data_IF_098338866036
#
_entry.id   IF_098338866036
#
_cell.length_a   1.000
_cell.length_b   1.000
_cell.length_c   1.000
_cell.angle_alpha   90.00
_cell.angle_beta   90.00
_cell.angle_gamma   90.00
#
_symmetry.space_group_name_H-M   'P 1'
#
loop_
_entity.id
_entity.type
_entity.pdbx_description
1 polymer ?
#
# COMPACT_ATOMS: atom_id res chain seq x y z
N UNK A 1 6.31 11.38 -5.46
CA UNK A 1 6.68 11.03 -4.58
C UNK A 1 6.71 10.06 -4.20
N UNK A 2 5.82 9.18 -4.54
CA UNK A 2 5.24 7.57 -3.69
C UNK A 2 6.70 6.94 -4.38
N UNK A 3 6.86 6.56 -5.53
CA UNK A 3 7.98 6.02 -6.22
C UNK A 3 9.17 6.13 -5.71
N UNK A 4 9.34 7.54 -5.33
CA UNK A 4 11.14 7.63 -4.86
C UNK A 4 11.31 7.07 -3.01
N UNK A 5 9.75 6.91 -2.37
CA UNK A 5 9.71 6.40 -1.23
C UNK A 5 9.72 4.52 -1.25
N UNK A 6 9.18 3.79 -2.27
CA UNK A 6 9.34 2.53 -2.53
C UNK A 6 11.05 1.97 -3.08
N UNK A 7 11.40 3.04 -4.37
CA UNK A 7 13.07 2.55 -4.37
C UNK A 7 13.58 2.70 -3.25
N UNK A 8 13.71 3.75 -2.33
CA UNK A 8 14.40 3.63 -0.87
C UNK A 8 14.27 2.80 0.16
N UNK A 9 12.81 1.86 -0.02
CA UNK A 9 12.48 1.13 0.55
C UNK A 9 12.87 -0.48 0.25
N UNK A 10 13.13 -0.35 -0.82
CA UNK A 10 13.68 -2.10 -1.54
C UNK A 10 15.11 -1.58 -1.31
N UNK A 11 15.78 -0.69 -1.66
CA UNK A 11 17.49 -0.12 -1.38
C UNK A 11 17.96 -0.75 0.08
N UNK A 12 17.26 0.06 0.40
CA UNK A 12 17.55 -0.06 2.43
C UNK A 12 17.41 -1.08 2.71
N UNK A 13 16.36 -2.04 2.78
CA UNK A 13 16.09 -3.68 2.70
C UNK A 13 17.47 -4.57 2.37
N UNK A 14 17.78 -4.27 1.16
CA UNK A 14 18.83 -4.90 0.45
C UNK A 14 20.17 -4.91 1.00
N UNK A 15 20.49 -3.47 1.14
CA UNK A 15 21.75 -3.27 1.33
C UNK A 15 22.13 -3.38 3.41
N UNK A 16 20.53 -3.24 3.77
CA UNK A 16 20.99 -3.88 4.92
C UNK A 16 20.93 -5.78 5.17
N UNK A 17 20.47 -6.63 4.33
CA UNK A 17 19.97 -7.75 4.06
C UNK A 17 21.47 -8.14 3.85
N UNK A 18 22.37 -7.90 3.00
CA UNK A 18 23.67 -7.68 2.26
C UNK A 18 24.25 -7.11 3.67
N UNK A 19 24.03 -6.50 4.73
CA UNK A 19 25.34 -6.28 5.31
C UNK A 19 24.90 -7.08 6.68
N UNK A 20 23.79 -7.73 7.00
CA UNK A 20 23.18 -8.83 7.96
C UNK A 20 24.08 -10.39 7.85
N UNK A 21 23.61 -10.95 6.35
CA UNK A 21 23.47 -11.94 6.08
C UNK A 21 24.62 -12.31 4.96
N UNK A 22 25.23 -11.18 4.34
CA UNK A 22 26.26 -11.37 3.25
C UNK A 22 26.27 -12.21 1.89
N UNK A 23 27.06 -13.47 1.76
CA UNK A 23 26.60 -14.19 0.48
C UNK A 23 25.59 -14.82 0.58
N UNK A 24 25.19 -15.63 1.54
CA UNK A 24 23.86 -16.49 1.63
C UNK A 24 22.74 -15.63 0.96
N UNK A 25 22.37 -14.15 1.42
CA UNK A 25 21.29 -13.35 0.84
C UNK A 25 21.82 -13.01 -0.70
N UNK A 26 22.73 -12.71 -1.02
CA UNK A 26 22.74 -12.09 -2.41
C UNK A 26 22.81 -13.45 -3.72
N UNK A 27 22.93 -14.71 -2.79
CA UNK A 27 22.69 -16.36 -3.65
C UNK A 27 21.05 -16.54 -3.95
N UNK A 28 20.61 -15.57 -2.61
CA UNK A 28 18.74 -15.99 -2.77
C UNK A 28 17.78 -14.91 -2.98
N UNK A 29 18.49 -13.02 -3.27
CA UNK A 29 17.65 -12.18 -3.61
C UNK A 29 16.79 -12.25 -4.02
N UNK A 30 16.34 -13.44 -4.88
CA UNK A 30 15.81 -13.32 -5.87
C UNK A 30 14.12 -13.76 -5.11
N UNK A 31 14.21 -13.89 -4.36
CA UNK A 31 12.84 -14.41 -3.35
C UNK A 31 12.76 -12.63 -2.90
N UNK A 32 13.30 -12.03 -2.40
CA UNK A 32 12.86 -10.76 -2.09
C UNK A 32 12.59 -9.66 -3.10
N UNK A 33 13.06 -9.67 -4.26
CA UNK A 33 12.89 -9.02 -5.51
C UNK A 33 11.66 -9.75 -5.55
N UNK A 34 11.05 -10.93 -5.70
CA UNK A 34 9.38 -11.31 -6.10
C UNK A 34 8.58 -10.91 -5.12
N UNK A 35 8.96 -10.83 -4.14
CA UNK A 35 7.97 -9.90 -2.78
C UNK A 35 7.95 -8.27 -3.22
N UNK A 36 9.03 -7.61 -3.81
CA UNK A 36 8.90 -6.05 -4.33
C UNK A 36 7.74 -6.36 -5.24
N UNK A 37 7.78 -7.19 -6.06
CA UNK A 37 7.22 -7.28 -7.60
C UNK A 37 6.19 -7.52 -7.31
N UNK A 38 5.53 -8.55 -6.33
CA UNK A 38 4.06 -8.55 -5.85
C UNK A 38 3.42 -7.45 -5.46
N UNK A 39 4.51 -6.67 -4.25
CA UNK A 39 4.03 -5.63 -3.75
C UNK A 39 3.66 -4.35 -4.81
N UNK A 40 4.43 -4.31 -5.16
CA UNK A 40 4.25 -3.60 -6.32
C UNK A 40 2.98 -3.80 -7.66
N UNK A 41 2.96 -4.47 -7.95
CA UNK A 41 1.70 -5.35 -8.90
C UNK A 41 0.32 -5.29 -7.95
N UNK A 42 0.40 -5.30 -6.52
CA UNK A 42 -0.90 -5.08 -5.81
C UNK A 42 -1.25 -3.25 -5.76
N UNK A 43 -0.29 -2.18 -5.53
CA UNK A 43 -0.27 -0.70 -5.39
C UNK A 43 -0.70 -1.03 -6.70
N UNK A 44 -0.28 -0.89 -7.86
CA UNK A 44 -0.85 -0.79 -8.85
C UNK A 44 -2.33 -1.42 -9.84
N UNK A 45 -2.86 -2.09 -8.50
CA UNK A 45 -4.27 -2.39 -8.65
C UNK A 45 -4.50 -3.60 -9.49
N UNK A 46 -3.46 -4.64 -9.70
CA UNK A 46 -3.56 -6.17 -9.66
C UNK A 46 -4.37 -6.67 -8.67
N UNK A 47 -5.24 -7.71 -9.18
CA UNK A 47 -5.66 -8.64 -8.13
C UNK A 47 -4.98 -9.93 -7.69
N UNK A 48 -4.34 -9.06 -6.81
CA UNK A 48 -3.44 -9.94 -5.86
C UNK A 48 -4.09 -9.67 -4.20
N UNK A 49 -3.59 -11.41 -3.83
CA UNK A 49 -4.22 -11.46 -2.24
C UNK A 49 -2.96 -11.17 -1.54
N UNK A 50 -3.22 -10.43 -0.90
CA UNK A 50 -1.79 -9.73 -0.32
C UNK A 50 -1.23 -10.55 1.00
N UNK A 51 -2.33 -11.55 1.74
CA UNK A 51 -1.71 -12.48 2.54
C UNK A 51 -1.41 -14.14 2.32
N UNK A 52 -2.23 -14.18 1.37
CA UNK A 52 -1.51 -15.13 0.17
C UNK A 52 0.05 -14.96 -0.22
N UNK A 53 0.05 -13.74 -1.03
CA UNK A 53 1.41 -13.49 -1.38
C UNK A 53 2.63 -13.16 -0.26
N UNK A 54 2.06 -12.72 0.80
CA UNK A 54 3.07 -12.67 2.39
C UNK A 54 3.49 -14.18 2.67
N UNK A 55 2.40 -15.17 2.79
CA UNK A 55 2.57 -16.27 3.40
C UNK A 55 3.61 -17.29 2.47
N UNK A 56 3.22 -16.73 0.96
CA UNK A 56 4.52 -17.33 0.12
C UNK A 56 5.71 -17.13 -0.12
N UNK A 57 5.72 -15.54 0.57
CA UNK A 57 7.17 -15.05 0.87
C UNK A 57 7.87 -16.41 1.91
N UNK A 58 6.99 -16.01 3.31
CA UNK A 58 7.83 -16.55 4.54
C UNK A 58 7.76 -18.09 3.96
N UNK A 59 7.41 -18.71 3.14
CA UNK A 59 7.17 -20.63 2.64
C UNK A 59 8.31 -20.58 2.15
N UNK A 60 8.34 -19.63 1.34
CA UNK A 60 9.71 -19.79 0.12
C UNK A 60 10.89 -19.29 0.69
N UNK A 61 11.20 -18.53 1.85
CA UNK A 61 12.18 -18.16 2.60
C UNK A 61 12.56 -19.09 3.73
N UNK A 62 11.61 -19.77 4.27
CA UNK A 62 12.14 -20.90 5.59
C UNK A 62 12.76 -21.96 4.06
N UNK A 63 12.15 -22.38 3.10
CA UNK A 63 12.59 -23.39 2.33
C UNK A 63 13.96 -23.75 1.77
N UNK A 64 14.49 -22.39 1.41
CA UNK A 64 15.55 -21.17 0.90
C UNK A 64 16.92 -21.37 2.30
N UNK A 65 15.87 -21.07 3.59
CA UNK A 65 17.23 -21.11 4.52
C UNK A 65 16.87 -22.20 5.67
N UNK A 66 16.52 -23.00 4.93
CA UNK A 66 16.41 -24.74 5.82
C UNK A 66 17.17 -25.35 4.97
N UNK A 67 17.78 -25.37 3.27
CA UNK A 67 18.21 -26.06 2.41
C UNK A 67 19.38 -25.22 2.64
N UNK A 68 19.93 -24.19 2.95
CA UNK A 68 21.08 -23.30 3.15
C UNK A 68 21.82 -23.76 4.87
N UNK A 69 21.27 -24.14 5.61
CA UNK A 69 21.64 -24.38 6.80
C UNK A 69 21.71 -26.21 6.94
N UNK A 70 20.86 -26.89 5.98
CA UNK A 70 21.46 -27.91 6.17
C UNK A 70 22.01 -28.77 4.78
N UNK A 71 22.44 -27.61 4.02
CA UNK A 71 23.37 -28.27 2.96
C UNK A 71 24.16 -29.50 2.64
N UNK A 72 24.26 -30.19 3.71
CA UNK A 72 25.36 -31.91 4.00
C UNK A 72 24.24 -32.82 4.08
N UNK A 73 22.70 -32.51 3.76
CA UNK A 73 21.76 -33.30 3.56
C UNK A 73 21.49 -32.75 2.42
N UNK A 74 20.63 -34.30 1.60
CA UNK A 74 19.92 -33.83 0.52
C UNK A 74 18.17 -34.33 1.07
N UNK A 75 17.63 -32.94 1.10
CA UNK A 75 16.34 -32.44 1.32
C UNK A 75 15.92 -32.38 -0.06
N UNK A 76 14.94 -33.54 0.66
CA UNK A 76 14.02 -33.81 -0.84
C UNK A 76 12.71 -32.87 -0.65
N UNK A 77 11.84 -32.59 -2.23
CA UNK A 77 10.92 -31.41 -2.05
C UNK A 77 9.57 -32.03 -0.66
N UNK A 78 9.32 -33.13 -0.98
CA UNK A 78 8.77 -33.56 0.17
C UNK A 78 8.74 -33.17 1.21
N UNK A 79 9.97 -33.57 1.93
CA UNK A 79 10.08 -32.88 3.24
C UNK A 79 10.14 -31.44 3.45
N UNK A 80 10.42 -30.44 2.25
CA UNK A 80 9.95 -29.06 2.74
C UNK A 80 8.60 -29.08 2.59
N UNK A 81 8.40 -29.60 1.74
CA UNK A 81 6.21 -29.33 1.97
C UNK A 81 5.73 -30.13 3.20
N UNK A 82 6.70 -31.03 3.77
CA UNK A 82 6.24 -31.33 5.03
C UNK A 82 6.71 -29.94 6.25
N UNK A 83 7.67 -29.37 5.95
CA UNK A 83 8.49 -28.78 7.04
C UNK A 83 7.36 -27.68 6.87
N UNK A 84 6.62 -27.34 5.60
CA UNK A 84 5.83 -26.18 5.20
C UNK A 84 4.69 -26.14 6.35
N UNK A 85 3.72 -27.08 6.65
CA UNK A 85 2.94 -27.70 7.14
C UNK A 85 3.03 -27.48 8.80
N UNK A 86 4.22 -27.82 9.04
CA UNK A 86 4.64 -27.33 10.64
C UNK A 86 4.83 -25.79 11.02
N UNK A 87 5.49 -24.79 9.90
CA UNK A 87 5.29 -23.35 10.00
C UNK A 87 4.69 -22.62 11.14
N UNK A 88 3.08 -22.56 11.29
CA UNK A 88 2.43 -22.05 12.00
C UNK A 88 3.16 -22.40 13.44
N UNK A 89 3.42 -24.33 13.47
CA UNK A 89 3.64 -24.57 14.96
C UNK A 89 5.12 -24.33 15.35
N UNK A 90 6.15 -24.32 14.56
CA UNK A 90 7.24 -23.82 14.98
C UNK A 90 7.41 -22.64 15.15
N UNK A 91 6.93 -21.53 14.37
CA UNK A 91 7.05 -20.24 13.99
C UNK A 91 9.15 -20.19 14.21
N UNK A 92 9.10 -20.38 12.84
CA UNK A 92 10.97 -20.14 12.66
C UNK A 92 11.35 -19.04 13.19
N UNK A 93 10.23 -17.60 12.53
CA UNK A 93 10.73 -16.55 12.12
C UNK A 93 9.77 -15.93 13.39
N UNK A 94 9.55 -16.68 14.87
CA UNK A 94 8.68 -15.61 15.79
C UNK A 94 7.55 -15.14 15.16
N UNK A 95 7.44 -14.25 15.77
CA UNK A 95 5.63 -13.25 15.54
C UNK A 95 5.95 -12.66 14.16
N UNK A 96 7.16 -12.45 14.17
CA UNK A 96 7.51 -11.58 12.81
C UNK A 96 6.61 -11.40 11.33
N UNK A 97 6.30 -12.51 10.78
CA UNK A 97 5.51 -12.78 9.44
C UNK A 97 4.10 -11.93 10.33
N UNK A 98 3.51 -12.47 11.45
CA UNK A 98 2.42 -12.50 11.54
C UNK A 98 1.99 -10.41 11.53
N UNK A 99 3.08 -10.21 12.28
CA UNK A 99 3.15 -8.36 12.50
C UNK A 99 3.61 -8.10 11.53
N UNK A 100 4.39 -8.52 10.73
CA UNK A 100 4.30 -8.28 9.31
C UNK A 100 3.06 -8.01 8.13
N UNK A 101 2.39 -9.00 8.63
CA UNK A 101 1.63 -9.43 7.54
C UNK A 101 0.21 -8.14 7.63
N UNK A 102 -0.10 -7.88 9.14
CA UNK A 102 -0.80 -7.16 9.64
C UNK A 102 -0.88 -5.71 9.17
N UNK A 103 0.55 -5.16 9.38
CA UNK A 103 1.11 -4.11 9.07
C UNK A 103 0.97 -3.45 7.53
N UNK A 104 1.63 -4.57 6.93
CA UNK A 104 1.63 -4.48 5.45
C UNK A 104 0.07 -4.34 4.83
N UNK A 105 -0.39 -5.60 5.29
CA UNK A 105 -1.96 -5.23 4.95
C UNK A 105 -2.77 -4.27 5.20
N UNK A 106 -2.84 -3.40 6.59
CA UNK A 106 -3.30 -2.22 7.05
C UNK A 106 -3.25 -1.50 5.65
N UNK A 107 -1.60 -1.27 5.46
CA UNK A 107 -1.36 0.07 4.70
C UNK A 107 -1.38 0.15 3.63
N UNK A 108 -1.23 -0.66 3.12
CA UNK A 108 -1.41 -1.43 1.75
C UNK A 108 -2.96 -1.11 0.74
N UNK A 109 -3.90 -1.61 1.77
CA UNK A 109 -5.38 -1.46 1.80
C UNK A 109 -5.48 0.30 2.17
N UNK A 110 -5.28 0.60 3.01
CA UNK A 110 -5.00 2.57 3.13
C UNK A 110 -4.96 2.93 1.89
N UNK A 111 -3.56 2.54 1.50
CA UNK A 111 -3.19 3.46 0.22
C UNK A 111 -3.95 3.15 -1.07
N UNK A 112 -4.03 1.92 -1.46
CA UNK A 112 -5.15 1.60 -2.47
C UNK A 112 -6.59 2.74 -2.21
N UNK A 113 -7.13 2.28 -1.19
CA UNK A 113 -8.49 3.06 -1.17
C UNK A 113 -8.21 4.08 -0.81
N UNK A 114 -7.25 4.87 -0.69
CA UNK A 114 -6.47 6.88 -0.81
C UNK A 114 -6.95 6.77 -2.21
N UNK A 115 -6.10 6.11 -3.13
CA UNK A 115 -5.24 6.73 -4.80
C UNK A 115 -6.56 6.41 -5.33
N UNK A 116 -7.70 5.05 -4.91
CA UNK A 116 -8.70 5.12 -5.15
C UNK A 116 -9.78 6.28 -5.65
N UNK A 117 -10.01 6.47 -3.85
CA UNK A 117 -10.59 7.66 -3.68
C UNK A 117 -10.22 9.03 -4.63
N UNK A 118 -8.91 9.62 -4.39
CA UNK A 118 -8.53 10.10 -5.92
C UNK A 118 -8.93 10.28 -6.74
N UNK A 119 -8.73 9.23 -7.59
CA UNK A 119 -9.53 8.63 -8.95
C UNK A 119 -10.61 9.29 -8.83
N UNK A 120 -11.83 8.54 -8.05
CA UNK A 120 -13.31 8.96 -8.18
C UNK A 120 -13.34 10.31 -7.70
N UNK A 121 -12.91 10.93 -6.96
CA UNK A 121 -12.98 12.53 -7.07
C UNK A 121 -12.46 13.40 -7.87
N UNK A 122 -11.43 13.00 -8.69
CA UNK A 122 -10.79 13.73 -9.97
C UNK A 122 -12.49 13.17 -11.33
N UNK A 123 -12.91 12.24 -10.93
CA UNK A 123 -13.91 11.61 -12.56
C UNK A 123 -15.14 12.18 -11.52
N UNK A 124 -15.35 12.46 -10.84
CA UNK A 124 -16.55 13.34 -10.06
C UNK A 124 -17.01 14.59 -10.11
N UNK A 125 -15.54 15.50 -10.25
CA UNK A 125 -14.62 16.83 -10.68
C UNK A 125 -15.17 17.05 -12.19
N UNK A 126 -14.90 16.17 -12.54
CA UNK A 126 -14.89 16.32 -14.20
C UNK A 126 -16.36 15.98 -14.66
N UNK A 127 -17.17 15.69 -14.46
CA UNK A 127 -18.72 15.12 -14.91
C UNK A 127 -19.63 16.73 -14.57
N UNK A 128 -18.55 17.59 -13.69
CA UNK A 128 -19.48 19.00 -13.35
C UNK A 128 -19.66 19.91 -14.73
N UNK A 129 -20.96 19.81 -15.26
CA UNK A 129 -21.28 20.89 -16.20
C UNK A 129 -22.18 22.14 -16.16
N UNK A 130 -22.03 22.80 -16.86
CA UNK A 130 -22.96 24.02 -16.42
C UNK A 130 -24.43 23.63 -17.09
N UNK A 131 -25.54 23.93 -16.63
CA UNK A 131 -27.06 24.26 -17.16
C UNK A 131 -27.15 24.90 -18.24
N UNK A 132 -28.20 24.40 -19.44
CA UNK A 132 -28.42 25.60 -19.86
C UNK A 132 -29.44 26.66 -19.57
N UNK A 133 -29.88 26.66 -18.52
CA UNK A 133 -30.60 27.60 -17.59
C UNK A 133 -29.52 28.51 -16.74
N UNK A 134 -28.27 28.33 -16.65
CA UNK A 134 -26.73 29.00 -16.45
C UNK A 134 -26.35 29.51 -17.54
N UNK A 135 -25.94 28.73 -18.83
CA UNK A 135 -25.56 29.62 -19.86
C UNK A 135 -26.49 30.67 -20.14
N UNK A 136 -27.79 30.35 -20.02
CA UNK A 136 -29.04 31.81 -20.62
C UNK A 136 -28.99 33.41 -19.59
N UNK A 137 -28.77 32.21 -18.08
CA UNK A 137 -28.91 33.62 -16.99
C UNK A 137 -27.44 34.16 -17.47
N UNK A 138 -26.42 33.64 -17.25
CA UNK A 138 -25.01 34.34 -17.53
C UNK A 138 -24.78 35.15 -18.41
N UNK A 139 -25.67 34.80 -19.93
CA UNK A 139 -25.60 35.70 -20.97
C UNK A 139 -26.02 36.89 -20.60
N UNK A 140 -27.23 36.64 -20.31
CA UNK A 140 -28.51 37.49 -20.11
C UNK A 140 -27.56 38.56 -18.49
N UNK A 141 -27.36 38.27 -17.99
CA UNK A 141 -26.37 38.63 -17.05
C UNK A 141 -25.40 40.22 -17.28
N UNK A 142 -24.06 38.98 -18.51
CA UNK A 142 -23.32 40.00 -18.93
C UNK A 142 -23.61 40.57 -20.19
N UNK A 143 -23.90 40.31 -21.09
CA UNK A 143 -24.23 40.45 -22.47
C UNK A 143 -25.63 41.58 -22.62
N UNK A 144 -26.40 41.33 -21.86
CA UNK A 144 -27.79 42.08 -22.31
C UNK A 144 -27.93 43.49 -22.17
N UNK A 145 -26.87 44.13 -21.02
CA UNK A 145 -26.29 45.21 -21.05
C UNK A 145 -26.15 46.13 -22.41
N UNK A 146 -25.31 45.34 -23.25
CA UNK A 146 -24.29 45.94 -24.87
C UNK A 146 -25.23 45.79 -25.74
N UNK A 147 -26.19 44.73 -25.93
CA UNK A 147 -27.52 44.45 -26.37
C UNK A 147 -28.68 45.82 -26.23
N UNK A 148 -28.76 46.27 -25.24
CA UNK A 148 -29.57 47.52 -25.06
C UNK A 148 -28.80 48.50 -25.24
N UNK A 149 -27.60 48.88 -25.35
CA UNK A 149 -26.78 50.15 -26.07
C UNK A 149 -26.39 51.14 -24.84
N UNK A 150 -26.56 49.96 -23.41
CA UNK A 150 -26.02 50.54 -22.26
C UNK A 150 -24.55 49.72 -21.71
N UNK A 151 -23.34 50.45 -22.80
CA UNK A 151 -21.80 49.91 -22.59
C UNK A 151 -21.18 50.09 -21.24
N UNK A 152 -21.55 50.94 -20.08
CA UNK A 152 -20.93 51.05 -18.96
C UNK A 152 -21.38 50.20 -17.58
N UNK A 153 -22.45 49.84 -17.93
CA UNK A 153 -23.11 49.22 -16.91
C UNK A 153 -22.79 47.96 -16.50
N UNK A 154 -22.33 47.73 -14.98
CA UNK A 154 -22.12 46.65 -14.76
C UNK A 154 -23.30 45.66 -14.09
N UNK A 155 -22.87 44.23 -13.70
CA UNK A 155 -24.56 43.94 -13.47
C UNK A 155 -24.05 44.24 -11.50
N UNK A 156 -25.67 44.25 -10.90
CA UNK A 156 -25.19 44.54 -9.58
C UNK A 156 -25.04 43.02 -8.68
N UNK A 157 -24.27 43.26 -7.82
CA UNK A 157 -23.56 42.24 -6.78
C UNK A 157 -24.68 41.04 -6.88
N UNK A 158 -25.86 41.37 -6.01
CA UNK A 158 -27.05 40.85 -5.73
C UNK A 158 -27.21 39.67 -6.78
N UNK A 159 -27.79 40.84 -8.11
CA UNK A 159 -27.75 40.02 -9.49
C UNK A 159 -27.07 39.03 -9.89
N UNK A 160 -25.32 39.36 -9.86
CA UNK A 160 -24.53 38.26 -10.01
C UNK A 160 -24.86 37.20 -9.02
N UNK A 161 -24.89 37.31 -7.86
CA UNK A 161 -24.94 36.27 -6.68
C UNK A 161 -25.99 35.23 -7.08
N UNK A 162 -27.16 35.62 -7.55
CA UNK A 162 -27.91 35.32 -7.76
C UNK A 162 -28.37 34.00 -8.85
N UNK A 163 -27.52 34.70 -10.52
CA UNK A 163 -27.16 33.72 -11.38
C UNK A 163 -26.53 32.70 -11.16
N UNK A 164 -25.17 33.15 -10.09
CA UNK A 164 -24.04 32.31 -9.85
C UNK A 164 -24.56 30.96 -8.78
N UNK A 165 -25.80 31.36 -7.85
CA UNK A 165 -25.93 30.11 -7.11
C UNK A 165 -27.17 29.37 -7.88
N UNK A 166 -27.98 29.90 -8.88
CA UNK A 166 -28.40 29.11 -9.80
C UNK A 166 -27.49 27.83 -10.99
N UNK A 167 -26.09 28.78 -10.97
CA UNK A 167 -25.15 27.85 -11.94
C UNK A 167 -24.96 26.91 -11.28
N UNK A 168 -24.37 26.80 -9.64
CA UNK A 168 -23.71 25.93 -9.02
C UNK A 168 -24.90 25.63 -7.73
N UNK A 169 -26.38 25.43 -8.42
CA UNK A 169 -27.03 24.63 -7.32
C UNK A 169 -26.99 23.26 -7.06
N UNK A 170 -26.44 22.77 -8.36
CA UNK A 170 -26.38 21.06 -8.58
C UNK A 170 -24.79 20.48 -7.54
N UNK A 171 -23.92 21.53 -8.06
CA UNK A 171 -22.67 21.68 -7.46
C UNK A 171 -22.47 21.96 -5.24
N UNK A 172 -23.35 22.61 -5.01
CA UNK A 172 -23.86 22.71 -3.82
C UNK A 172 -24.28 22.00 -2.86
N UNK A 173 -25.39 20.82 -3.93
CA UNK A 173 -25.92 19.90 -3.44
C UNK A 173 -24.79 18.33 -2.62
N UNK A 174 -23.60 18.59 -4.17
CA UNK A 174 -22.49 17.79 -3.60
C UNK A 174 -21.70 18.41 -2.54
N UNK A 175 -21.72 19.62 -2.07
CA UNK A 175 -20.93 20.58 -1.18
C UNK A 175 -20.86 19.19 -0.05
N UNK A 176 -21.94 19.10 1.33
CA UNK A 176 -21.62 17.69 1.82
C UNK A 176 -21.28 16.83 1.96
N UNK A 177 -21.20 15.98 1.15
CA UNK A 177 -20.60 14.86 0.54
C UNK A 177 -19.40 14.98 0.04
N UNK A 178 -19.09 16.16 -0.50
CA UNK A 178 -17.69 16.42 -1.00
C UNK A 178 -16.56 16.71 0.34
N UNK A 179 -17.44 17.27 1.27
CA UNK A 179 -16.54 17.70 2.86
C UNK A 179 -16.50 16.45 3.60
N UNK A 180 -17.17 15.23 3.28
CA UNK A 180 -17.28 14.04 3.91
C UNK A 180 -16.03 13.69 3.40
N UNK A 181 -15.66 13.61 1.83
CA UNK A 181 -15.03 12.86 1.33
C UNK A 181 -13.55 12.82 1.66
N UNK A 182 -13.49 14.62 1.22
CA UNK A 182 -12.08 15.24 2.13
C UNK A 182 -11.56 15.46 2.86
N UNK A 183 -12.76 15.40 4.19
CA UNK A 183 -12.54 15.09 5.65
C UNK A 183 -11.92 13.86 6.16
N UNK A 184 -12.27 12.43 5.25
CA UNK A 184 -11.79 11.56 5.66
C UNK A 184 -10.58 11.08 4.74
N UNK A 185 -10.01 11.80 3.91
CA UNK A 185 -8.77 12.05 3.14
C UNK A 185 -7.24 12.64 4.24
N UNK A 186 -7.11 12.59 5.17
CA UNK A 186 -6.42 13.16 6.28
C UNK A 186 -5.54 11.76 6.82
N UNK A 187 -5.01 10.98 5.59
CA UNK A 187 -4.61 9.99 5.71
C UNK A 187 -3.17 10.35 5.46
N UNK A 188 -2.18 10.42 5.55
CA UNK A 188 -0.89 10.20 5.56
C UNK A 188 -0.64 8.71 6.26
N UNK A 189 -0.74 7.77 5.21
CA UNK A 189 -0.80 6.35 6.04
C UNK A 189 1.11 6.10 5.42
N UNK A 190 1.63 6.50 4.54
CA UNK A 190 2.56 6.21 3.66
C UNK A 190 3.57 6.11 4.89
N UNK A 191 4.02 7.38 5.13
CA UNK A 191 5.17 8.15 6.07
C UNK A 191 5.17 7.35 7.41
N UNK A 192 3.74 6.90 7.82
CA UNK A 192 3.67 6.20 8.99
C UNK A 192 3.89 4.62 9.22
N UNK A 193 3.46 4.09 7.76
CA UNK A 193 3.99 2.85 7.40
C UNK A 193 5.39 2.50 7.43
N UNK A 194 6.18 3.70 6.87
CA UNK A 194 7.56 3.40 6.50
C UNK A 194 8.56 3.19 8.00
N UNK A 195 7.86 4.39 8.59
CA UNK A 195 8.61 4.39 10.36
C UNK A 195 7.90 3.31 11.12
N UNK A 196 6.59 2.51 10.94
CA UNK A 196 6.53 1.38 11.57
C UNK A 196 7.39 0.54 11.04
N UNK A 197 7.33 0.07 9.77
CA UNK A 197 7.84 -0.81 8.91
C UNK A 197 9.54 -0.79 9.40
N UNK A 198 10.25 0.70 9.22
CA UNK A 198 11.59 0.29 10.42
C UNK A 198 12.15 0.08 11.83
N UNK A 199 10.86 0.71 12.56
CA UNK A 199 10.37 0.20 13.86
C UNK A 199 10.47 -1.35 14.41
N UNK A 200 9.46 -1.82 13.04
CA UNK A 200 9.24 -3.23 13.49
C UNK A 200 10.57 -4.23 13.21
N UNK A 201 11.28 -4.05 12.29
CA UNK A 201 12.33 -4.40 11.73
C UNK A 201 13.67 -4.12 12.69
N UNK A 202 13.77 -2.88 13.41
CA UNK A 202 14.67 -2.53 14.26
C UNK A 202 14.38 -3.59 15.63
N UNK A 203 13.24 -3.40 15.75
CA UNK A 203 12.47 -4.92 17.26
C UNK A 203 13.17 -6.49 16.75
N UNK A 204 13.03 -6.90 14.82
CA UNK A 204 13.66 -8.01 15.13
C UNK A 204 14.81 -7.96 14.76
N UNK A 205 15.62 -7.33 15.35
CA UNK A 205 17.35 -7.59 15.71
C UNK A 205 17.38 -8.61 16.49
N UNK A 206 16.43 -9.40 17.37
CA UNK A 206 16.74 -10.67 17.73
C UNK A 206 16.63 -11.89 16.93
N UNK A 207 16.68 -11.79 15.88
CA UNK A 207 17.10 -12.99 14.76
C UNK A 207 18.03 -14.05 15.20
N UNK A 208 19.01 -12.97 16.12
CA UNK A 208 19.72 -14.19 16.99
C UNK A 208 19.50 -15.43 17.61
N UNK A 209 17.51 -14.91 18.03
CA UNK A 209 16.83 -16.33 19.15
C UNK A 209 16.72 -16.97 18.07
N UNK A 210 16.17 -16.81 16.32
CA UNK A 210 15.68 -17.92 15.94
C UNK A 210 16.61 -19.09 15.19
N UNK A 211 18.17 -18.47 15.18
CA UNK A 211 19.13 -19.71 15.34
C UNK A 211 19.13 -20.41 16.32
N UNK A 212 18.36 -20.26 17.60
CA UNK A 212 18.80 -21.27 18.40
C UNK A 212 17.12 -21.96 18.60
N UNK A 213 16.51 -21.83 17.70
CA UNK A 213 15.73 -22.68 17.46
C UNK A 213 15.68 -24.07 16.55
N UNK A 214 16.41 -23.27 15.15
CA UNK A 214 17.12 -24.61 14.32
C UNK A 214 18.06 -25.42 15.09
N UNK A 215 18.58 -24.93 16.02
CA UNK A 215 19.49 -25.70 16.61
C UNK A 215 18.78 -26.78 17.15
N UNK A 216 17.83 -26.11 17.92
CA UNK A 216 16.82 -27.15 18.64
C UNK A 216 16.52 -28.22 17.37
N UNK A 217 16.14 -27.60 16.19
CA UNK A 217 15.07 -29.13 15.71
C UNK A 217 16.65 -29.88 14.84
N UNK A 218 17.83 -29.38 14.92
CA UNK A 218 18.48 -30.65 15.03
C UNK A 218 19.09 -31.48 16.49
N UNK A 219 18.88 -31.21 17.32
CA UNK A 219 18.85 -31.56 18.72
C UNK A 219 17.28 -32.89 18.83
N UNK A 220 16.55 -32.50 18.05
CA UNK A 220 15.21 -33.39 18.05
C UNK A 220 15.40 -34.10 16.97
N UNK A 221 16.40 -34.40 15.58
CA UNK A 221 16.62 -35.27 14.86
C UNK A 221 17.93 -36.21 15.42
N UNK A 222 18.60 -36.28 16.40
CA UNK A 222 19.50 -37.27 17.35
C UNK A 222 19.09 -37.70 18.06
N UNK A 223 17.77 -38.04 18.76
CA UNK A 223 17.13 -38.84 19.81
C UNK A 223 16.68 -39.80 19.40
N UNK A 224 17.35 -40.70 19.25
CA UNK A 224 17.19 -41.97 18.67
C UNK A 224 15.16 -42.58 18.94
N UNK A 225 14.82 -43.18 18.21
CA UNK A 225 13.62 -43.21 18.38
C UNK A 225 13.74 -44.83 19.63
N UNK A 226 12.71 -44.65 20.71
CA UNK A 226 12.41 -45.76 21.63
C UNK A 226 11.30 -46.32 21.03
#
# INVERSE_FOLDING_TARGET
ETIYSEINTERSLNEMFLRTYGKPYLQNAEVFQGLFAELKRYYTGGNVNLEEMLNDFWMRLLERMFQLLNSQYLITEDYLECIGKYMEQLKPFGDVPKKLKSQVTRAFIATRTFVQGLMVGREVANRVTMSSACVSGFTKMLYCSYCQGLFMLKPCNNYCLNVMKGCLANQTDLDPEWSKYIGKSHFVPLIKLITDIRHTYVSSRNLNQNFKLIRKLNDLHDRPLK
#
